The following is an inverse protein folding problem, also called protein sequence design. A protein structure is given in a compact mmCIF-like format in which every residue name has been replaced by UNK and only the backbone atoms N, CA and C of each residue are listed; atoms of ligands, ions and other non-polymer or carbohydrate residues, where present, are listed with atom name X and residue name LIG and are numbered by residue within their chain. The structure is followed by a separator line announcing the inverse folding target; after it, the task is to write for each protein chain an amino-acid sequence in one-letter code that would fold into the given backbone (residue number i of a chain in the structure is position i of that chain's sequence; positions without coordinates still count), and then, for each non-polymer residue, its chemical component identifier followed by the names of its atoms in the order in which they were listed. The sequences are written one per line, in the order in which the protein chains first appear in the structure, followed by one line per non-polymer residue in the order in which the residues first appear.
data_IF_796099368585
#
_entry.id   IF_796099368585
#
_cell.length_a   1.000
_cell.length_b   1.000
_cell.length_c   1.000
_cell.angle_alpha   90.00
_cell.angle_beta   90.00
_cell.angle_gamma   90.00
#
_symmetry.space_group_name_H-M   'P 1'
#
loop_
_entity.id
_entity.type
_entity.pdbx_description
1 polymer ?
#
# COMPACT_ATOMS: atom_id res chain seq x y z
N UNK A 1 17.46 -12.31 -1.52
CA UNK A 1 16.33 -12.57 -0.72
C UNK A 1 15.70 -11.61 0.33
N UNK A 2 16.06 -10.13 0.35
CA UNK A 2 15.38 -9.38 1.05
C UNK A 2 13.91 -8.81 0.48
N UNK A 3 14.11 -8.72 -0.52
CA UNK A 3 12.86 -7.70 -1.19
C UNK A 3 11.27 -8.58 -0.66
N UNK A 4 11.22 -9.54 -0.66
CA UNK A 4 10.24 -10.38 -0.55
C UNK A 4 9.85 -10.11 0.67
N UNK A 5 10.73 -10.18 2.11
CA UNK A 5 10.07 -9.65 3.40
C UNK A 5 9.68 -8.18 3.35
N UNK A 6 10.48 -7.67 2.80
CA UNK A 6 9.66 -5.96 2.82
C UNK A 6 8.56 -5.85 2.57
N UNK A 7 8.05 -6.42 1.33
CA UNK A 7 6.92 -6.21 0.78
C UNK A 7 5.97 -6.95 1.63
N UNK A 8 5.81 -7.90 1.99
CA UNK A 8 5.38 -9.21 3.08
C UNK A 8 4.95 -7.82 4.41
N UNK A 9 5.45 -7.89 4.92
CA UNK A 9 5.90 -6.89 6.09
C UNK A 9 4.65 -5.83 5.50
N UNK A 10 5.00 -4.56 4.64
CA UNK A 10 4.35 -3.78 4.06
C UNK A 10 3.14 -3.79 4.28
N UNK A 11 2.75 -5.27 3.36
CA UNK A 11 1.07 -5.72 3.21
C UNK A 11 0.23 -5.48 4.88
N UNK A 12 0.95 -6.27 5.49
CA UNK A 12 0.39 -6.99 6.92
C UNK A 12 0.08 -5.43 7.87
N UNK A 13 1.10 -4.22 7.47
CA UNK A 13 1.13 -3.45 8.15
C UNK A 13 0.11 -2.47 7.61
N UNK A 14 0.11 -2.27 5.83
CA UNK A 14 -1.22 -1.96 5.79
C UNK A 14 -3.28 -2.23 5.86
N UNK A 15 -2.72 -4.09 5.60
CA UNK A 15 -4.39 -4.25 6.14
C UNK A 15 -4.74 -4.01 7.46
N UNK A 16 -3.55 -4.32 8.33
CA UNK A 16 -3.89 -3.60 10.01
C UNK A 16 -4.13 -2.63 10.42
N UNK A 17 -3.51 -1.49 9.37
CA UNK A 17 -4.37 -0.29 9.64
C UNK A 17 -6.03 -0.09 9.04
N UNK A 18 -5.87 -0.52 8.03
CA UNK A 18 -7.01 -0.83 7.01
C UNK A 18 -8.57 -0.17 7.20
N UNK A 19 -8.47 -0.07 8.58
CA UNK A 19 -10.17 0.43 9.49
C UNK A 19 -9.28 1.92 9.75
N UNK A 20 -8.52 2.62 9.46
CA UNK A 20 -8.66 4.02 9.36
C UNK A 20 -7.54 4.73 8.17
N UNK A 21 -8.61 5.21 7.06
CA UNK A 21 -8.33 5.41 5.95
C UNK A 21 -7.38 6.71 5.80
N UNK A 22 -6.86 7.19 7.06
CA UNK A 22 -5.84 8.76 7.25
C UNK A 22 -4.74 7.75 7.68
N UNK A 23 -4.68 6.90 8.51
CA UNK A 23 -3.61 5.90 9.01
C UNK A 23 -3.13 4.79 7.48
N UNK A 24 -3.85 4.71 6.96
CA UNK A 24 -3.65 3.84 5.74
C UNK A 24 -2.71 4.51 4.31
N UNK A 25 -3.46 5.63 3.96
CA UNK A 25 -3.02 6.83 3.22
C UNK A 25 -1.77 6.93 3.70
N UNK A 26 -1.53 7.28 4.76
CA UNK A 26 0.14 7.88 5.82
C UNK A 26 0.53 6.47 5.64
N UNK A 27 0.81 5.25 5.81
CA UNK A 27 1.47 4.23 5.79
C UNK A 27 1.52 3.90 4.13
N UNK A 28 0.70 4.02 3.60
CA UNK A 28 0.85 3.69 2.16
C UNK A 28 1.76 4.37 1.40
N UNK A 29 1.87 5.92 1.48
CA UNK A 29 2.86 6.96 1.04
C UNK A 29 4.29 6.87 1.67
N UNK A 30 4.00 6.21 2.95
CA UNK A 30 5.75 5.47 3.46
C UNK A 30 6.20 4.18 2.59
N UNK A 31 5.27 3.33 2.50
CA UNK A 31 5.84 2.10 1.89
C UNK A 31 6.59 2.52 0.30
N UNK A 32 5.58 3.30 -0.73
CA UNK A 32 5.82 3.81 -1.47
C UNK A 32 7.26 4.70 -1.69
N UNK A 33 7.76 5.17 -0.70
CA UNK A 33 9.30 5.98 -0.50
C UNK A 33 10.35 4.96 0.02
N UNK A 34 9.97 3.62 0.07
CA UNK A 34 10.53 3.10 1.04
C UNK A 34 10.91 2.62 0.03
N UNK A 35 10.17 0.97 -0.75
CA UNK A 35 10.52 0.06 -1.34
C UNK A 35 11.04 0.29 -2.87
N UNK A 36 11.99 -0.45 -3.61
CA UNK A 36 12.23 -0.44 -4.45
C UNK A 36 11.37 -0.27 -5.43
N UNK A 37 11.68 0.20 -6.87
CA UNK A 37 10.53 0.49 -7.66
C UNK A 37 9.72 -0.89 -8.39
N UNK A 38 10.51 -1.74 -8.23
CA UNK A 38 9.68 -3.32 -8.79
C UNK A 38 8.85 -3.55 -7.56
N UNK A 39 9.18 -3.17 -6.07
CA UNK A 39 8.52 -4.00 -5.09
C UNK A 39 6.79 -2.64 -5.09
N UNK A 40 7.24 -1.66 -5.55
CA UNK A 40 6.11 -0.40 -5.54
C UNK A 40 5.28 -0.98 -6.61
N UNK A 41 6.01 -1.10 -7.97
CA UNK A 41 4.80 -1.71 -8.99
C UNK A 41 4.12 -2.85 -8.16
N UNK A 42 4.59 -3.68 -7.80
CA UNK A 42 3.76 -4.51 -6.77
C UNK A 42 2.39 -4.30 -5.92
N UNK A 43 3.45 -3.37 -5.11
CA UNK A 43 2.59 -2.95 -4.16
C UNK A 43 1.13 -2.60 -4.77
N UNK A 44 1.47 -1.34 -6.15
CA UNK A 44 0.27 -1.20 -6.59
C UNK A 44 -0.90 -2.25 -7.04
N UNK A 45 -0.55 -2.70 -7.60
CA UNK A 45 -1.42 -3.83 -8.11
C UNK A 45 -2.08 -4.35 -6.73
N UNK A 46 -1.52 -4.94 -6.11
CA UNK A 46 -2.20 -5.27 -4.45
C UNK A 46 -3.25 -4.57 -3.79
N UNK A 47 -2.82 -2.79 -4.32
CA UNK A 47 -3.45 -1.93 -3.71
C UNK A 47 -4.39 -1.62 -3.95
N UNK A 48 -4.68 -1.65 -5.62
CA UNK A 48 -5.71 -1.46 -6.37
C UNK A 48 -6.66 -2.46 -6.01
N UNK A 49 -6.62 -3.72 -5.93
CA UNK A 49 -7.24 -4.98 -5.46
C UNK A 49 -7.76 -4.59 -4.39
N UNK A 50 -6.96 -4.79 -3.27
CA UNK A 50 -7.58 -4.46 -2.01
C UNK A 50 -8.68 -3.59 -1.64
N UNK A 51 -8.59 -2.46 -2.63
CA UNK A 51 -9.53 -1.29 -1.96
C UNK A 51 -11.19 -1.05 -3.06
N UNK A 52 -10.64 -2.27 -3.40
CA UNK A 52 -11.71 -2.01 -4.71
C UNK A 52 -13.30 -2.38 -3.72
N UNK A 53 -13.46 -3.11 -2.55
CA UNK A 53 -14.74 -3.53 -1.96
C UNK A 53 -14.72 -2.23 -0.70
N UNK A 54 -13.95 -1.34 -0.84
CA UNK A 54 -13.23 0.11 0.44
C UNK A 54 -13.26 0.94 0.40
N UNK A 55 -14.41 1.42 -0.26
CA UNK A 55 -14.81 2.72 -0.98
C UNK A 55 -14.21 4.68 0.32
N UNK A 56 -13.83 3.56 1.16
CA UNK A 56 -13.08 4.59 2.33
C UNK A 56 -11.25 4.78 1.98
N UNK A 57 -11.08 3.92 1.66
CA UNK A 57 -9.91 3.54 1.38
C UNK A 57 -9.47 4.07 -0.32
N UNK A 58 -10.47 4.51 -1.18
CA UNK A 58 -10.05 4.53 -2.63
C UNK A 58 -9.29 6.03 -2.67
N UNK A 59 -9.36 7.31 -2.19
CA UNK A 59 -8.76 8.78 -1.95
C UNK A 59 -6.88 7.89 -1.90
N UNK A 60 -6.39 6.33 -1.40
CA UNK A 60 -4.96 6.00 -1.33
C UNK A 60 -4.59 6.16 -2.74
N UNK A 61 -5.90 5.65 -3.73
CA UNK A 61 -5.17 5.77 -4.95
C UNK A 61 -4.21 6.60 -5.73
N UNK A 62 -4.89 7.98 -5.53
CA UNK A 62 -4.53 8.79 -5.56
C UNK A 62 -2.37 9.17 -5.56
N UNK A 63 -1.85 8.05 -4.52
CA UNK A 63 -0.56 7.77 -4.22
C UNK A 63 0.11 7.44 -5.37
N UNK A 64 -0.82 6.35 -6.11
CA UNK A 64 0.02 5.66 -7.10
C UNK A 64 -0.39 5.83 -9.01
N UNK A 65 -1.26 7.08 -9.00
CA UNK A 65 -1.20 7.64 -10.29
C UNK A 65 -0.50 8.93 -10.52
N UNK A 66 1.02 8.93 -9.79
CA UNK A 66 1.69 10.11 -9.89
C UNK A 66 2.97 9.54 -10.91
#
# INVERSE_FOLDING_TARGET
MKTRAMFDYTRLVLENVSFDPKLFYKELSKAINYLLPYDVEQLSKWVNGYVKNKPELHDSLNLLNA
#
